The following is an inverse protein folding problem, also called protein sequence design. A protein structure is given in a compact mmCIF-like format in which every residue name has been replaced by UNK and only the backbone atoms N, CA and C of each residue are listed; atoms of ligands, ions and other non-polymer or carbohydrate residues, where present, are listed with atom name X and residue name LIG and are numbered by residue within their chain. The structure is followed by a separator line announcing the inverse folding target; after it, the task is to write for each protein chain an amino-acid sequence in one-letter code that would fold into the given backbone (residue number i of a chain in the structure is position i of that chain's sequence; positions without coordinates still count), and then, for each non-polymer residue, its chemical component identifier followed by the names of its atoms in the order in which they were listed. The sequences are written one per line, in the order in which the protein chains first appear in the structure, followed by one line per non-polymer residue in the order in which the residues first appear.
data_IF_603729964155
#
_entry.id   IF_603729964155
#
_cell.length_a   1.000
_cell.length_b   1.000
_cell.length_c   1.000
_cell.angle_alpha   90.00
_cell.angle_beta   90.00
_cell.angle_gamma   90.00
#
_symmetry.space_group_name_H-M   'P 1'
#
loop_
_entity.id
_entity.type
_entity.pdbx_description
1 polymer ?
#
# COMPACT_ATOMS: atom_id res chain seq x y z
N UNK A 1 23.71 -22.23 0.33
CA UNK A 1 22.72 -22.00 -0.46
C UNK A 1 22.45 -20.53 -0.06
N UNK A 2 22.01 -20.44 -1.09
CA UNK A 2 21.13 -18.90 -0.40
C UNK A 2 20.65 -18.66 0.99
N UNK A 3 20.62 -17.38 1.00
CA UNK A 3 19.92 -17.18 2.55
C UNK A 3 18.64 -17.07 1.88
N UNK A 4 17.45 -17.35 3.36
CA UNK A 4 15.94 -17.29 2.94
C UNK A 4 15.72 -15.61 2.41
N UNK A 5 16.22 -14.74 2.53
CA UNK A 5 16.24 -13.22 1.95
C UNK A 5 16.42 -13.54 0.48
N UNK A 6 17.40 -13.73 0.48
CA UNK A 6 18.32 -13.79 -1.49
C UNK A 6 17.02 -14.63 -2.59
N UNK A 7 16.46 -15.67 -1.80
CA UNK A 7 15.54 -16.49 -2.59
C UNK A 7 14.17 -15.39 -2.30
N UNK A 8 13.28 -15.17 -1.31
CA UNK A 8 12.60 -14.34 -1.30
C UNK A 8 12.79 -12.79 -2.77
N UNK A 9 13.87 -11.93 -2.57
CA UNK A 9 14.06 -11.36 -3.62
C UNK A 9 13.75 -11.92 -4.90
N UNK A 10 14.67 -12.97 -5.10
CA UNK A 10 14.51 -13.75 -6.69
C UNK A 10 13.13 -14.16 -6.76
N UNK A 11 12.17 -14.49 -5.81
CA UNK A 11 10.47 -14.65 -6.39
C UNK A 11 10.01 -13.11 -6.47
N UNK A 12 10.22 -12.08 -5.57
CA UNK A 12 9.62 -10.58 -6.29
C UNK A 12 10.09 -10.22 -7.59
N UNK A 13 11.71 -10.44 -7.94
CA UNK A 13 12.07 -10.12 -9.06
C UNK A 13 11.35 -11.22 -10.19
N UNK A 14 11.14 -12.28 -10.02
CA UNK A 14 10.56 -13.07 -10.98
C UNK A 14 8.72 -12.66 -11.48
N UNK A 15 8.24 -12.12 -10.10
CA UNK A 15 6.82 -11.53 -10.43
C UNK A 15 6.87 -10.66 -10.81
N UNK A 16 7.72 -9.69 -10.65
CA UNK A 16 7.76 -8.21 -11.80
C UNK A 16 8.09 -8.55 -12.87
N UNK A 17 8.94 -9.40 -13.01
CA UNK A 17 8.82 -9.12 -14.62
C UNK A 17 8.06 -9.96 -15.74
N UNK A 18 6.92 -10.83 -14.54
CA UNK A 18 5.85 -11.61 -15.04
C UNK A 18 5.04 -10.53 -15.21
N UNK A 19 4.73 -9.58 -14.47
CA UNK A 19 3.90 -8.43 -14.62
C UNK A 19 4.06 -7.79 -15.66
N UNK A 20 5.67 -7.13 -15.89
CA UNK A 20 5.40 -6.27 -16.55
C UNK A 20 5.46 -6.66 -17.93
N UNK A 21 5.88 -8.31 -18.47
CA UNK A 21 4.79 -8.62 -19.60
C UNK A 21 3.78 -9.18 -19.62
N UNK A 22 2.90 -8.71 -18.59
CA UNK A 22 1.64 -8.85 -18.68
C UNK A 22 0.87 -7.86 -19.09
N UNK A 23 1.50 -6.30 -18.58
CA UNK A 23 1.43 -4.80 -19.02
C UNK A 23 0.61 -4.75 -20.54
N UNK A 24 0.96 -5.66 -21.70
CA UNK A 24 0.77 -5.18 -22.87
C UNK A 24 -0.47 -5.54 -23.07
N UNK A 25 -0.83 -6.74 -22.24
CA UNK A 25 -2.44 -7.79 -22.45
C UNK A 25 -3.68 -7.69 -21.47
N UNK A 26 -3.37 -6.71 -20.17
CA UNK A 26 -4.26 -6.46 -19.54
C UNK A 26 -5.22 -6.19 -20.31
N UNK A 27 -6.73 -6.79 -19.29
CA UNK A 27 -7.79 -6.60 -20.17
C UNK A 27 -7.92 -5.04 -19.78
N UNK A 28 -9.52 -4.65 -20.48
CA UNK A 28 -10.37 -3.05 -20.49
C UNK A 28 -10.40 -3.28 -19.15
N UNK A 29 -11.18 -3.86 -18.53
CA UNK A 29 -11.58 -3.64 -17.40
C UNK A 29 -10.73 -3.71 -16.08
N UNK A 30 -9.30 -4.70 -16.18
CA UNK A 30 -8.22 -4.33 -15.37
C UNK A 30 -7.47 -5.58 -14.63
N UNK A 31 -8.53 -6.52 -15.08
CA UNK A 31 -8.52 -7.50 -13.94
C UNK A 31 -7.67 -8.81 -14.30
N UNK A 32 -7.24 -9.21 -13.68
CA UNK A 32 -6.10 -10.62 -14.03
C UNK A 32 -6.54 -11.87 -13.34
N UNK A 33 -6.28 -12.89 -14.08
CA UNK A 33 -6.42 -14.24 -13.25
C UNK A 33 -4.81 -14.71 -12.70
N UNK A 34 -4.72 -14.40 -11.50
CA UNK A 34 -3.30 -14.74 -10.78
C UNK A 34 -3.35 -16.26 -10.61
N UNK A 35 -4.38 -17.12 -10.27
CA UNK A 35 -4.51 -18.28 -10.05
C UNK A 35 -3.38 -19.04 -10.65
N UNK A 36 -2.70 -19.12 -11.86
CA UNK A 36 -1.51 -20.07 -12.55
C UNK A 36 -0.22 -19.20 -11.67
N UNK A 37 -0.13 -18.06 -10.80
CA UNK A 37 1.08 -17.98 -10.15
C UNK A 37 1.19 -18.97 -9.13
N UNK A 38 2.16 -19.79 -9.28
CA UNK A 38 2.57 -20.73 -7.75
C UNK A 38 3.02 -20.17 -7.01
N UNK A 39 3.84 -19.31 -7.18
CA UNK A 39 4.88 -18.15 -5.83
C UNK A 39 3.76 -17.23 -5.54
N UNK A 40 2.05 -17.17 -5.60
CA UNK A 40 1.33 -16.19 -5.15
C UNK A 40 -0.03 -16.72 -4.76
N UNK A 41 0.21 -16.58 -3.69
CA UNK A 41 -1.41 -16.88 -2.59
C UNK A 41 -2.06 -15.70 -2.28
N UNK A 42 -3.52 -16.04 -3.04
CA UNK A 42 -4.68 -15.36 -2.66
C UNK A 42 -5.43 -15.54 -1.87
N UNK A 43 -5.81 -14.71 -0.73
CA UNK A 43 -7.01 -14.75 0.47
C UNK A 43 -7.89 -13.80 -0.11
N UNK A 44 -9.33 -14.28 -0.30
CA UNK A 44 -9.93 -13.25 -0.53
C UNK A 44 -11.32 -13.34 0.54
N UNK A 45 -11.77 -12.27 0.73
CA UNK A 45 -13.04 -12.32 2.02
C UNK A 45 -12.39 -11.97 3.60
N UNK A 46 -11.21 -11.47 3.67
CA UNK A 46 -10.52 -11.62 4.44
C UNK A 46 -11.27 -10.08 5.73
N UNK A 47 -11.61 -10.83 7.27
CA UNK A 47 -12.02 -9.86 8.11
C UNK A 47 -10.96 -8.79 8.90
N UNK A 48 -10.89 -7.64 8.02
CA UNK A 48 -10.55 -6.52 8.54
C UNK A 48 -10.52 -5.87 9.75
N UNK A 49 -11.82 -5.99 9.94
CA UNK A 49 -12.74 -5.79 10.83
C UNK A 49 -12.57 -5.62 12.59
N UNK A 50 -11.94 -7.08 13.27
CA UNK A 50 -11.17 -7.46 14.09
C UNK A 50 -10.01 -8.03 14.37
N UNK A 51 -9.16 -6.52 13.96
CA UNK A 51 -7.60 -6.93 13.73
C UNK A 51 -7.24 -6.47 15.07
N UNK A 52 -7.51 -5.75 16.67
CA UNK A 52 -7.18 -5.62 17.77
C UNK A 52 -6.17 -6.47 18.35
N UNK A 53 -6.27 -7.56 18.46
CA UNK A 53 -5.63 -8.56 19.22
C UNK A 53 -4.24 -8.88 18.41
N UNK A 54 -3.37 -8.27 18.82
CA UNK A 54 -1.87 -8.35 18.15
C UNK A 54 -1.10 -10.27 18.50
N UNK A 55 -1.60 -10.97 19.51
CA UNK A 55 -1.62 -12.24 19.85
C UNK A 55 -1.75 -13.23 18.60
N UNK A 56 -3.39 -12.69 18.73
CA UNK A 56 -4.32 -13.62 17.60
C UNK A 56 -3.64 -13.12 15.78
N UNK A 57 -3.36 -12.01 15.63
CA UNK A 57 -2.76 -11.57 14.11
C UNK A 57 -1.47 -12.15 14.09
N UNK A 58 -0.90 -12.06 15.32
CA UNK A 58 0.79 -12.85 14.41
C UNK A 58 0.38 -14.53 14.71
N UNK A 59 -0.63 -14.77 15.44
CA UNK A 59 -0.61 -16.78 15.48
C UNK A 59 -1.12 -17.17 14.02
N UNK A 60 -1.81 -16.12 12.89
CA UNK A 60 -1.88 -16.55 11.91
C UNK A 60 -1.60 -16.72 10.83
N UNK A 61 -2.11 -17.88 9.62
CA UNK A 61 -0.84 -18.13 8.87
C UNK A 61 -1.39 -17.91 7.64
N UNK A 62 -0.73 -16.67 6.94
CA UNK A 62 0.65 -16.08 6.88
C UNK A 62 -0.15 -15.08 8.38
N UNK A 63 1.39 -15.07 9.05
CA UNK A 63 0.59 -13.36 10.39
C UNK A 63 0.56 -12.73 9.65
N UNK A 64 -0.49 -11.65 10.46
CA UNK A 64 -0.87 -10.19 10.60
C UNK A 64 0.36 -9.39 11.13
N UNK A 65 1.15 -8.30 9.90
CA UNK A 65 2.09 -7.95 10.59
C UNK A 65 1.49 -6.49 10.77
N UNK A 66 0.71 -6.31 10.89
CA UNK A 66 -0.15 -4.67 11.17
C UNK A 66 -1.75 -4.85 11.93
N UNK A 67 -0.65 -3.91 13.12
CA UNK A 67 -1.49 -3.82 14.20
C UNK A 67 -2.75 -2.25 14.26
N UNK A 68 -3.80 -1.55 13.98
CA UNK A 68 -4.55 -0.93 13.64
C UNK A 68 -4.68 0.01 14.73
N UNK A 69 -4.65 1.34 14.42
CA UNK A 69 -4.77 2.21 15.53
C UNK A 69 -6.05 2.06 16.51
N UNK A 70 -6.21 2.05 17.93
CA UNK A 70 -7.02 1.81 18.52
C UNK A 70 -8.13 2.85 18.45
N UNK A 71 -9.10 2.46 18.23
CA UNK A 71 -10.96 3.41 18.05
C UNK A 71 -10.57 4.60 18.53
N UNK A 72 -10.75 4.50 19.92
CA UNK A 72 -10.61 5.37 21.01
C UNK A 72 -9.42 6.26 20.90
N UNK A 73 -8.66 6.16 20.39
CA UNK A 73 -6.95 6.79 20.73
C UNK A 73 -7.24 7.60 18.78
N UNK A 74 -8.47 6.98 17.61
CA UNK A 74 -8.00 7.38 16.08
C UNK A 74 -9.66 8.75 16.90
N UNK A 75 -10.37 8.67 17.66
CA UNK A 75 -11.43 9.52 17.85
C UNK A 75 -10.64 11.11 19.21
N UNK A 76 -9.69 10.96 19.10
CA UNK A 76 -8.99 11.94 20.37
C UNK A 76 -8.42 12.76 19.21
N UNK A 77 -7.91 12.36 17.18
CA UNK A 77 -8.26 13.22 16.51
C UNK A 77 -8.78 13.39 15.65
N UNK A 78 -9.89 13.79 15.98
CA UNK A 78 -10.97 14.97 14.94
C UNK A 78 -10.33 15.10 13.83
N UNK A 79 -10.84 15.29 12.91
CA UNK A 79 -10.92 16.17 11.40
C UNK A 79 -11.05 17.56 11.76
N UNK A 80 -10.20 18.41 11.47
CA UNK A 80 -10.55 19.99 11.35
C UNK A 80 -11.65 20.64 10.43
N UNK A 81 -12.83 20.85 10.88
CA UNK A 81 -13.64 20.70 9.83
C UNK A 81 -13.48 22.01 8.54
N UNK A 82 -12.57 22.43 8.98
CA UNK A 82 -12.14 23.59 7.95
C UNK A 82 -11.01 23.08 7.18
N UNK A 83 -10.02 22.24 7.44
CA UNK A 83 -9.03 21.51 6.55
C UNK A 83 -9.32 20.03 6.15
N UNK A 84 -10.60 19.80 6.60
CA UNK A 84 -11.68 18.75 5.79
C UNK A 84 -11.77 18.88 4.31
N UNK A 85 -11.52 18.24 3.57
CA UNK A 85 -12.15 18.48 1.84
C UNK A 85 -13.23 17.85 2.04
N UNK A 86 -13.73 18.88 1.00
CA UNK A 86 -15.18 18.14 0.26
C UNK A 86 -15.17 16.53 -0.61
N UNK A 87 -16.11 16.22 0.26
CA UNK A 87 -17.05 14.66 -0.51
C UNK A 87 -18.14 14.98 -0.88
N UNK A 88 -18.31 14.60 -2.28
CA UNK A 88 -19.85 14.45 -2.79
C UNK A 88 -20.24 12.78 -2.57
N UNK A 89 -21.30 12.62 -2.26
CA UNK A 89 -22.04 11.85 -2.61
C UNK A 89 -22.15 11.18 -4.11
N UNK A 90 -22.76 10.14 -4.71
CA UNK A 90 -22.26 9.37 -5.78
C UNK A 90 -23.10 9.96 -6.98
N UNK A 91 -24.38 10.28 -6.13
CA UNK A 91 -25.76 11.43 -7.14
C UNK A 91 -25.14 12.73 -7.19
N UNK A 92 -24.94 13.42 -6.21
CA UNK A 92 -24.18 14.56 -6.45
C UNK A 92 -23.11 15.15 -7.28
N UNK A 93 -23.62 15.98 -8.06
CA UNK A 93 -22.52 16.66 -9.28
C UNK A 93 -21.61 18.09 -8.52
N UNK A 94 -20.86 18.37 -8.78
CA UNK A 94 -20.44 19.94 -8.57
C UNK A 94 -20.69 20.68 -9.85
N UNK A 95 -22.19 21.15 -9.64
CA UNK A 95 -22.46 21.92 -10.77
C UNK A 95 -21.75 23.45 -10.65
N UNK A 96 -20.98 23.84 -10.02
CA UNK A 96 -20.09 25.38 -9.95
C UNK A 96 -18.93 24.82 -10.28
N UNK A 97 -18.19 23.21 -10.83
CA UNK A 97 -17.19 22.96 -10.71
C UNK A 97 -16.54 23.81 -12.71
N UNK A 98 -16.06 24.02 -12.81
CA UNK A 98 -15.57 24.48 -14.52
C UNK A 98 -15.59 23.05 -15.27
N UNK A 99 -15.06 22.47 -14.55
CA UNK A 99 -15.26 20.57 -15.34
C UNK A 99 -15.86 19.27 -14.66
N UNK A 100 -16.72 18.71 -15.23
CA UNK A 100 -17.24 17.89 -14.82
C UNK A 100 -16.48 16.72 -14.26
N UNK A 101 -16.95 16.07 -12.93
CA UNK A 101 -16.10 15.30 -11.82
C UNK A 101 -15.80 13.84 -12.91
N UNK A 102 -14.58 13.77 -12.96
CA UNK A 102 -14.37 12.61 -13.76
C UNK A 102 -14.23 11.44 -13.00
N UNK A 103 -13.74 10.19 -13.55
CA UNK A 103 -13.95 8.64 -13.08
C UNK A 103 -12.96 8.96 -11.71
N UNK A 104 -11.54 9.59 -11.79
CA UNK A 104 -10.50 9.61 -11.35
C UNK A 104 -10.98 10.28 -9.85
N UNK A 105 -11.51 11.53 -10.14
CA UNK A 105 -11.74 12.91 -9.20
C UNK A 105 -12.71 11.92 -8.27
N UNK A 106 -13.35 10.77 -8.39
CA UNK A 106 -14.46 9.58 -7.53
C UNK A 106 -13.19 9.38 -6.93
N UNK A 107 -12.30 8.35 -7.75
CA UNK A 107 -11.78 7.36 -6.77
C UNK A 107 -10.84 8.39 -5.87
N UNK A 108 -10.15 9.55 -6.31
CA UNK A 108 -9.45 10.44 -5.67
C UNK A 108 -9.95 10.72 -3.76
N UNK A 109 -11.41 11.44 -4.51
CA UNK A 109 -11.90 11.41 -2.88
C UNK A 109 -12.20 10.54 -1.69
N UNK A 110 -12.04 9.31 -2.38
CA UNK A 110 -12.25 8.26 -1.23
C UNK A 110 -11.04 8.47 -0.70
N UNK A 111 -9.53 7.99 -1.79
CA UNK A 111 -8.45 8.34 -0.87
C UNK A 111 -7.74 9.64 -0.25
N UNK A 112 -8.79 10.53 -0.57
CA UNK A 112 -8.42 12.05 0.34
C UNK A 112 -9.40 12.03 1.63
N UNK A 113 -10.53 11.31 1.64
CA UNK A 113 -11.53 11.37 2.50
C UNK A 113 -10.75 10.92 4.04
N UNK A 114 -10.32 8.92 3.22
CA UNK A 114 -9.26 8.35 4.59
C UNK A 114 -8.44 9.02 5.00
N UNK A 115 -7.56 10.01 3.77
CA UNK A 115 -6.29 10.72 4.16
C UNK A 115 -6.44 11.69 5.26
N UNK A 116 -7.20 12.67 5.47
CA UNK A 116 -8.32 13.77 5.99
C UNK A 116 -8.59 12.93 7.31
N UNK A 117 -8.91 11.96 7.35
CA UNK A 117 -9.18 11.29 8.57
C UNK A 117 -8.11 10.55 9.36
N UNK A 118 -7.02 10.46 8.77
CA UNK A 118 -5.47 10.28 9.43
C UNK A 118 -4.49 11.04 9.58
N UNK A 119 -5.53 12.12 10.37
CA UNK A 119 -4.53 13.27 10.56
C UNK A 119 -2.69 13.60 11.04
N UNK A 120 -2.20 14.38 11.34
CA UNK A 120 -0.79 14.21 11.81
C UNK A 120 -0.60 13.80 12.96
N UNK A 121 -0.95 14.64 14.18
CA UNK A 121 -0.92 13.97 15.01
C UNK A 121 -1.41 12.23 15.31
N UNK A 122 -2.37 11.69 14.37
CA UNK A 122 -2.81 10.00 14.48
C UNK A 122 -1.83 9.28 13.95
N UNK A 123 -1.07 9.78 13.07
CA UNK A 123 0.24 9.54 12.28
C UNK A 123 1.16 9.37 13.56
N UNK A 124 1.69 10.75 13.95
CA UNK A 124 2.73 10.63 14.94
C UNK A 124 2.81 10.19 16.50
N UNK A 125 1.02 9.86 17.01
CA UNK A 125 1.22 9.02 17.87
C UNK A 125 1.56 7.54 17.34
N UNK A 126 1.48 6.68 16.13
CA UNK A 126 1.51 5.53 15.88
C UNK A 126 3.07 5.63 15.35
N UNK A 127 3.67 6.52 15.26
CA UNK A 127 4.87 6.76 15.17
C UNK A 127 5.64 6.51 13.25
N UNK A 128 4.75 7.02 12.95
CA UNK A 128 4.83 6.96 10.85
C UNK A 128 5.26 8.15 10.77
N UNK A 129 5.45 8.00 9.43
CA UNK A 129 6.25 8.67 9.04
C UNK A 129 6.35 8.88 6.84
N UNK A 130 5.79 9.85 6.28
CA UNK A 130 6.10 9.95 5.17
C UNK A 130 7.24 9.40 4.67
N UNK A 131 6.94 8.61 3.73
CA UNK A 131 8.15 7.75 2.16
C UNK A 131 8.30 8.74 1.41
N UNK A 132 9.31 10.30 1.51
CA UNK A 132 9.86 10.91 0.40
C UNK A 132 11.11 10.75 -0.25
N UNK A 133 11.92 11.30 -1.03
CA UNK A 133 12.56 11.48 -1.19
C UNK A 133 13.49 12.63 -1.53
N UNK A 134 14.52 12.94 -1.01
CA UNK A 134 15.70 12.02 -0.72
C UNK A 134 16.06 11.44 1.04
N UNK A 135 14.62 11.36 1.50
CA UNK A 135 14.83 11.28 2.84
C UNK A 135 14.74 9.45 2.74
N UNK A 136 14.00 8.86 1.98
CA UNK A 136 13.78 7.33 1.90
C UNK A 136 14.37 7.02 0.61
N UNK A 137 15.36 5.97 0.50
CA UNK A 137 16.04 5.47 -0.21
C UNK A 137 15.13 4.20 -1.22
N UNK A 138 13.85 4.23 -0.60
CA UNK A 138 12.61 3.21 -1.52
C UNK A 138 12.44 3.98 -2.96
N UNK A 139 12.33 4.95 -2.97
CA UNK A 139 12.20 5.49 -4.28
C UNK A 139 13.14 4.93 -5.42
N UNK A 140 14.52 4.53 -4.79
CA UNK A 140 15.76 3.94 -5.98
C UNK A 140 15.42 2.93 -6.67
N UNK A 141 14.50 2.07 -5.94
CA UNK A 141 14.14 0.94 -5.88
C UNK A 141 12.35 0.53 -6.59
N UNK A 142 11.59 1.46 -6.45
CA UNK A 142 9.88 0.62 -6.70
C UNK A 142 9.92 2.47 -7.87
N UNK A 143 8.98 1.62 -8.45
CA UNK A 143 8.15 3.02 -9.61
C UNK A 143 7.05 2.75 -8.88
N UNK A 144 6.23 3.29 -8.26
CA UNK A 144 4.87 3.56 -8.26
C UNK A 144 3.82 4.08 -8.87
N UNK A 145 3.89 4.38 -10.10
CA UNK A 145 3.04 4.53 -11.01
C UNK A 145 3.39 3.86 -12.55
N UNK A 146 1.95 3.40 -13.37
CA UNK A 146 2.24 2.73 -14.38
C UNK A 146 1.08 2.97 -15.29
N UNK A 147 0.75 3.18 -16.48
CA UNK A 147 -0.22 2.92 -17.64
C UNK A 147 -0.57 1.84 -17.67
N UNK A 148 -1.88 1.39 -18.16
CA UNK A 148 -2.28 0.04 -18.30
C UNK A 148 -2.16 0.05 -20.03
N UNK A 149 -1.02 -0.18 -20.64
CA UNK A 149 -0.59 0.23 -22.06
C UNK A 149 -1.59 1.67 -22.43
N UNK A 150 -2.41 1.44 -22.94
CA UNK A 150 -3.65 1.89 -23.64
C UNK A 150 -4.55 2.49 -22.66
N UNK A 151 -5.11 1.89 -21.88
CA UNK A 151 -5.89 1.75 -21.08
C UNK A 151 -6.16 2.63 -19.66
N UNK A 152 -5.45 3.38 -19.71
CA UNK A 152 -5.60 4.29 -18.34
C UNK A 152 -4.25 3.92 -17.23
N UNK A 153 -4.57 4.93 -16.22
CA UNK A 153 -3.23 4.94 -16.07
C UNK A 153 -3.78 5.10 -13.89
N UNK A 154 -2.53 4.23 -13.41
CA UNK A 154 -2.93 4.27 -12.25
C UNK A 154 -1.66 5.01 -11.14
N UNK A 155 -1.70 5.04 -10.12
CA UNK A 155 -0.90 5.68 -9.49
C UNK A 155 -1.34 5.55 -7.30
N UNK A 156 0.18 5.38 -7.16
CA UNK A 156 0.19 5.17 -5.51
C UNK A 156 0.42 6.08 -4.88
N UNK A 157 -0.29 6.73 -3.67
CA UNK A 157 -0.11 8.09 -2.68
C UNK A 157 -0.24 7.70 -1.76
N UNK A 158 0.06 8.95 -1.00
CA UNK A 158 0.23 8.56 1.07
C UNK A 158 1.10 7.80 1.41
N UNK A 159 2.16 7.55 0.99
CA UNK A 159 2.94 6.18 0.95
C UNK A 159 3.49 6.91 2.91
N UNK A 160 3.62 5.68 3.62
CA UNK A 160 3.86 5.93 4.82
C UNK A 160 4.65 4.56 5.56
N UNK A 161 5.74 5.01 6.21
CA UNK A 161 6.06 3.46 7.30
C UNK A 161 6.75 4.16 8.70
N UNK A 162 6.90 3.06 9.26
CA UNK A 162 7.24 3.10 10.96
C UNK A 162 8.50 4.07 11.00
N UNK A 163 8.56 4.74 11.61
CA UNK A 163 9.88 5.46 12.29
C UNK A 163 10.57 4.31 12.77
N UNK A 164 12.28 4.44 12.45
CA UNK A 164 12.89 2.86 13.24
C UNK A 164 12.83 3.48 14.81
N UNK A 165 12.48 2.16 15.50
CA UNK A 165 12.33 1.63 17.08
C UNK A 165 14.08 1.51 17.52
N UNK A 166 14.90 2.34 18.84
CA UNK A 166 16.12 2.14 19.09
C UNK A 166 16.65 2.39 18.15
N UNK A 167 16.99 3.15 16.56
CA UNK A 167 17.67 2.78 15.59
C UNK A 167 17.76 1.64 14.47
N UNK A 168 16.46 0.96 14.99
CA UNK A 168 16.05 -0.35 13.75
C UNK A 168 15.03 0.06 13.11
N UNK A 169 15.08 0.07 11.49
CA UNK A 169 14.10 0.12 10.98
C UNK A 169 12.76 -0.84 10.80
N UNK A 170 11.63 -0.70 10.37
CA UNK A 170 10.66 -1.71 9.93
C UNK A 170 10.78 -1.92 8.94
N UNK A 171 10.38 -3.06 8.11
CA UNK A 171 10.49 -3.17 6.68
C UNK A 171 8.71 -2.23 5.92
N UNK A 172 7.98 -1.62 7.08
CA UNK A 172 7.26 -1.88 6.50
C UNK A 172 6.43 -0.77 5.91
N UNK A 173 5.29 -0.78 5.19
CA UNK A 173 4.76 0.10 4.21
C UNK A 173 3.48 -0.04 4.00
N UNK A 174 3.08 1.03 4.04
CA UNK A 174 1.64 1.47 3.86
C UNK A 174 1.33 2.49 2.64
N UNK A 175 0.31 2.59 1.91
CA UNK A 175 -0.08 3.60 0.75
C UNK A 175 -1.13 3.33 0.62
N UNK A 176 -2.17 4.14 -0.19
CA UNK A 176 -3.04 4.42 -0.85
C UNK A 176 -2.53 4.12 -2.78
N UNK A 177 -3.26 3.50 -3.13
CA UNK A 177 -3.35 3.26 -4.88
C UNK A 177 -4.84 3.92 -5.56
N UNK A 178 -4.49 4.64 -6.57
CA UNK A 178 -5.77 5.40 -7.30
C UNK A 178 -5.66 4.57 -8.69
N UNK A 179 -6.97 3.81 -9.07
CA UNK A 179 -7.32 3.34 -10.31
C UNK A 179 -8.65 3.47 -10.41
N UNK A 180 -8.93 3.76 -12.28
CA UNK A 180 -9.96 4.16 -12.52
C UNK A 180 -10.74 3.26 -13.36
N UNK A 181 -10.90 1.93 -12.37
CA UNK A 181 -11.45 0.77 -12.99
C UNK A 181 -12.16 0.44 -11.88
N UNK A 182 -13.34 -0.71 -12.27
CA UNK A 182 -14.60 -0.82 -11.17
C UNK A 182 -13.46 -2.06 -10.48
N UNK A 183 -13.93 -2.25 -8.81
CA UNK A 183 -13.07 -2.97 -8.27
C UNK A 183 -14.55 -4.40 -8.11
N UNK A 184 -13.96 -5.56 -8.73
CA UNK A 184 -14.98 -6.73 -8.27
C UNK A 184 -14.29 -7.82 -6.78
N UNK A 185 -15.73 -7.99 -6.53
CA UNK A 185 -15.18 -9.02 -5.16
C UNK A 185 -14.04 -10.33 -5.80
N UNK A 186 -13.52 -10.67 -4.73
CA UNK A 186 -12.42 -11.59 -5.16
C UNK A 186 -11.90 -12.10 -6.42
N UNK A 187 -11.59 -10.69 -7.16
CA UNK A 187 -10.83 -10.52 -8.07
C UNK A 187 -9.77 -9.49 -7.81
N UNK A 188 -8.70 -9.41 -8.07
CA UNK A 188 -7.87 -8.29 -8.42
C UNK A 188 -7.33 -7.51 -9.49
N UNK A 189 -7.14 -6.45 -9.57
CA UNK A 189 -6.62 -5.76 -10.87
C UNK A 189 -5.22 -5.79 -10.91
N UNK A 190 -4.79 -5.45 -12.43
CA UNK A 190 -3.15 -5.50 -12.38
C UNK A 190 -2.67 -4.25 -12.05
N UNK A 191 -3.11 -3.11 -11.71
CA UNK A 191 -2.95 -2.44 -10.94
C UNK A 191 -2.34 -2.43 -9.52
N UNK A 192 -3.33 -3.32 -8.80
CA UNK A 192 -2.99 -3.89 -7.08
C UNK A 192 -1.79 -4.84 -7.13
N UNK A 193 -2.16 -5.76 -8.50
CA UNK A 193 -0.88 -6.89 -8.40
C UNK A 193 0.48 -5.94 -8.46
N UNK A 194 0.78 -5.58 -9.65
CA UNK A 194 1.62 -4.73 -9.88
C UNK A 194 2.04 -3.72 -8.51
N UNK A 195 1.08 -2.90 -8.18
CA UNK A 195 1.96 -2.13 -6.99
C UNK A 195 2.12 -3.01 -6.00
N UNK A 196 1.74 -3.74 -5.19
CA UNK A 196 1.91 -5.02 -4.12
C UNK A 196 3.43 -5.61 -4.33
N UNK A 197 3.47 -5.94 -5.56
CA UNK A 197 5.08 -6.76 -5.99
C UNK A 197 6.01 -5.91 -5.89
N UNK A 198 5.73 -4.41 -6.77
CA UNK A 198 6.37 -3.34 -6.75
C UNK A 198 7.09 -2.47 -5.25
N UNK A 199 6.14 -2.43 -4.26
CA UNK A 199 6.36 -2.16 -3.35
C UNK A 199 6.85 -2.99 -2.69
N UNK A 200 6.85 -4.15 -2.60
CA UNK A 200 7.73 -5.66 -1.73
C UNK A 200 8.70 -5.46 -2.24
N UNK A 201 9.17 -5.52 -3.83
CA UNK A 201 10.35 -5.40 -4.48
C UNK A 201 11.04 -4.97 -4.10
N UNK A 202 10.86 -3.29 -4.12
CA UNK A 202 11.55 -1.66 -3.94
C UNK A 202 12.07 -1.88 -2.89
N UNK A 203 10.99 -2.36 -1.14
CA UNK A 203 11.57 -2.57 0.04
C UNK A 203 12.40 -3.94 0.12
N UNK A 204 12.50 -4.89 -0.25
CA UNK A 204 13.66 -5.79 -0.51
C UNK A 204 14.73 -5.62 -1.08
N UNK A 205 15.13 -4.65 -1.32
CA UNK A 205 15.75 -4.34 -2.67
C UNK A 205 16.78 -2.50 -2.23
N UNK A 206 15.92 -2.24 -1.13
CA UNK A 206 16.29 -1.23 -0.65
C UNK A 206 17.68 -0.89 0.05
N UNK A 207 18.21 0.21 -0.02
CA UNK A 207 19.63 0.26 0.26
C UNK A 207 19.66 1.43 1.14
N UNK A 208 21.19 0.80 2.28
CA UNK A 208 21.24 1.65 3.82
C UNK A 208 22.35 2.35 3.21
N UNK A 209 21.86 3.28 3.27
CA UNK A 209 22.75 4.98 3.22
C UNK A 209 22.31 5.96 3.97
N UNK A 210 23.86 6.01 5.30
CA UNK A 210 23.24 6.77 6.46
C UNK A 210 23.53 8.61 6.10
N UNK A 211 24.11 8.52 5.18
CA UNK A 211 24.78 10.12 4.92
C UNK A 211 23.46 10.40 3.62
N UNK A 212 22.90 11.79 4.30
CA UNK A 212 21.73 12.56 3.79
C UNK A 212 22.45 12.59 2.43
N UNK A 213 23.54 13.45 2.19
CA UNK A 213 24.37 13.96 1.06
C UNK A 213 24.65 12.68 0.38
N UNK A 214 24.62 11.61 0.91
CA UNK A 214 24.76 10.45 -0.38
C UNK A 214 23.72 10.07 -0.95
N UNK A 215 21.89 10.14 -0.45
CA UNK A 215 20.83 10.19 -0.51
C UNK A 215 20.56 10.95 -1.97
N UNK A 216 20.95 12.29 -1.47
CA UNK A 216 20.58 13.49 -2.25
C UNK A 216 21.41 13.01 -3.68
N UNK A 217 22.63 12.44 -3.79
CA UNK A 217 23.59 12.51 -4.69
C UNK A 217 22.55 11.09 -5.74
N UNK A 218 22.66 10.10 -5.36
CA UNK A 218 21.84 9.17 -5.44
C UNK A 218 20.26 9.60 -5.99
N UNK A 219 19.80 10.08 -5.61
CA UNK A 219 18.61 10.60 -6.05
C UNK A 219 18.68 11.48 -7.62
N UNK A 220 19.24 12.13 -7.34
CA UNK A 220 20.01 13.20 -8.71
C UNK A 220 20.17 12.22 -9.95
N UNK A 221 20.86 11.40 -9.63
CA UNK A 221 21.78 10.38 -10.26
C UNK A 221 20.94 9.01 -11.01
N UNK A 222 19.24 9.06 -10.46
CA UNK A 222 18.60 7.95 -10.91
C UNK A 222 19.34 6.48 -10.07
N UNK A 223 19.76 6.43 -8.49
CA UNK A 223 20.11 5.53 -7.96
C UNK A 223 21.52 4.68 -8.79
N UNK A 224 22.45 5.87 -9.68
CA UNK A 224 23.54 5.01 -9.96
C UNK A 224 24.45 4.78 -9.30
N UNK A 225 25.29 3.92 -9.24
CA UNK A 225 26.40 3.33 -8.04
C UNK A 225 25.90 2.80 -6.86
N UNK A 226 24.04 2.70 -6.56
CA UNK A 226 23.89 2.21 -5.37
C UNK A 226 23.65 0.92 -4.74
N UNK A 227 24.18 0.00 -6.01
CA UNK A 227 24.93 -1.09 -5.50
C UNK A 227 25.83 -1.54 -4.89
N UNK A 228 26.52 -0.20 -4.06
CA UNK A 228 27.75 -0.36 -3.08
C UNK A 228 27.46 -0.39 -2.30
N UNK A 229 26.11 -0.33 -2.08
CA UNK A 229 25.63 -0.04 -0.21
C UNK A 229 24.64 -1.60 -0.39
N UNK A 230 25.08 -1.87 0.97
CA UNK A 230 24.56 -3.10 1.73
C UNK A 230 22.71 -3.19 1.62
N UNK A 231 22.31 -3.71 1.92
CA UNK A 231 20.55 -4.22 1.41
C UNK A 231 20.07 -3.37 3.01
N UNK A 232 19.07 -2.82 3.13
CA UNK A 232 18.56 -1.90 4.60
C UNK A 232 17.83 -3.06 5.24
N UNK A 233 17.14 -4.11 4.44
CA UNK A 233 16.57 -5.32 5.16
C UNK A 233 17.27 -6.84 4.85
N UNK A 234 18.36 -6.89 5.10
CA UNK A 234 19.41 -7.94 4.54
C UNK A 234 19.06 -9.16 5.50
N UNK A 235 18.13 -9.30 6.79
CA UNK A 235 17.72 -10.28 7.22
C UNK A 235 16.35 -10.40 7.43
N UNK A 236 15.51 -9.47 6.95
CA UNK A 236 13.97 -9.71 6.75
C UNK A 236 13.66 -10.69 5.63
N UNK A 237 12.70 -11.38 6.26
CA UNK A 237 12.08 -12.76 5.34
C UNK A 237 10.34 -12.02 4.87
N UNK A 238 9.94 -11.39 5.47
CA UNK A 238 8.05 -10.91 5.19
C UNK A 238 8.12 -10.16 4.52
N UNK A 239 8.93 -8.69 4.30
CA UNK A 239 8.36 -7.66 3.65
C UNK A 239 7.00 -7.11 3.27
N UNK A 240 6.42 -6.58 4.69
CA UNK A 240 5.05 -6.18 4.82
C UNK A 240 4.68 -5.15 3.94
N UNK A 241 3.32 -5.21 3.64
CA UNK A 241 3.11 -4.06 2.55
C UNK A 241 1.31 -4.39 3.14
N UNK A 242 0.40 -3.12 2.81
CA UNK A 242 -0.62 -2.71 3.33
C UNK A 242 -1.14 -1.98 2.59
N UNK A 243 -1.80 -1.96 1.67
CA UNK A 243 -2.71 -0.87 0.73
C UNK A 243 -3.77 -1.06 0.26
N UNK A 244 -4.43 0.78 0.64
CA UNK A 244 -5.52 1.16 0.41
C UNK A 244 -6.35 1.13 -1.12
N UNK A 245 -6.43 -0.01 -1.75
CA UNK A 245 -7.00 0.57 -3.16
C UNK A 245 -8.05 1.08 -3.40
N UNK A 246 -8.56 2.36 -4.00
CA UNK A 246 -9.31 2.99 -4.13
C UNK A 246 -9.54 2.98 -5.78
N UNK A 247 -10.52 2.64 -5.97
CA UNK A 247 -11.78 2.15 -7.11
C UNK A 247 -13.08 2.56 -7.74
N UNK A 248 -13.09 2.53 -9.10
CA UNK A 248 -14.73 3.02 -9.00
C UNK A 248 -15.65 2.41 -8.54
N UNK A 249 -16.78 2.42 -8.77
CA UNK A 249 -17.33 4.03 -8.55
C UNK A 249 -17.29 5.13 -7.48
N UNK A 250 -17.16 4.78 -6.28
CA UNK A 250 -16.24 5.36 -5.22
C UNK A 250 -16.41 3.85 -4.10
N UNK A 251 -15.05 3.50 -4.08
CA UNK A 251 -14.89 2.40 -3.71
C UNK A 251 -13.36 1.96 -3.31
N UNK A 252 -13.64 0.99 -2.33
CA UNK A 252 -12.17 0.80 -1.48
C UNK A 252 -12.04 -0.67 -0.71
N UNK A 253 -11.18 -0.90 -0.86
CA UNK A 253 -10.76 -2.36 -0.42
C UNK A 253 -8.92 -2.50 0.10
N UNK A 254 -9.09 -3.58 1.45
CA UNK A 254 -7.94 -3.79 2.15
C UNK A 254 -7.20 -4.62 1.51
N UNK A 255 -5.84 -4.01 1.03
CA UNK A 255 -4.92 -5.59 0.82
C UNK A 255 -3.68 -5.29 2.24
N UNK A 256 -3.20 -6.56 2.56
CA UNK A 256 -2.12 -6.73 3.44
C UNK A 256 -1.55 -7.84 2.47
N UNK A 257 -0.10 -7.78 2.41
CA UNK A 257 0.79 -8.54 1.52
C UNK A 257 2.24 -9.05 2.12
N UNK A 258 2.49 -10.51 2.10
CA UNK A 258 3.83 -10.30 3.12
C UNK A 258 4.57 -11.58 1.97
N UNK A 259 5.82 -11.78 2.25
CA UNK A 259 6.34 -13.32 2.08
C UNK A 259 6.21 -14.03 2.77
N UNK A 260 5.24 -15.49 2.62
CA UNK A 260 5.52 -16.05 3.49
C UNK A 260 5.41 -17.88 3.37
N UNK A 261 6.36 -18.90 3.84
CA UNK A 261 6.69 -19.95 3.02
C UNK A 261 7.29 -19.56 1.64
N UNK A 262 8.13 -18.74 1.65
CA UNK A 262 8.58 -18.18 -0.06
C UNK A 262 7.15 -18.40 -1.27
N UNK A 263 6.18 -17.74 -0.44
CA UNK A 263 5.33 -17.37 -1.73
C UNK A 263 4.77 -15.77 -1.68
N UNK A 264 4.76 -15.18 -1.78
CA UNK A 264 3.74 -13.54 -2.00
C UNK A 264 2.33 -13.78 -1.69
N UNK A 265 1.98 -14.12 -0.68
CA UNK A 265 0.53 -13.82 0.22
C UNK A 265 -0.04 -12.85 0.11
N UNK A 266 -1.44 -12.72 -0.57
CA UNK A 266 -1.88 -11.40 -0.96
C UNK A 266 -3.54 -11.92 -0.14
N UNK A 267 -3.99 -10.86 1.02
CA UNK A 267 -4.88 -10.98 1.62
C UNK A 267 -5.82 -9.44 1.55
N UNK A 268 -6.95 -9.96 0.73
CA UNK A 268 -7.93 -8.87 0.08
C UNK A 268 -9.18 -9.26 1.25
N UNK A 269 -9.83 -7.97 1.57
CA UNK A 269 -10.95 -7.81 2.07
C UNK A 269 -12.19 -7.66 1.23
N UNK A 270 -13.63 -7.89 1.51
CA UNK A 270 -14.56 -7.19 0.85
C UNK A 270 -14.44 -6.41 -0.20
N UNK A 271 -15.13 -5.73 -0.73
CA UNK A 271 -15.00 -4.35 -1.42
C UNK A 271 -15.96 -3.55 -0.77
N UNK A 272 -15.91 -1.91 0.07
CA UNK A 272 -16.50 -1.68 0.30
C UNK A 272 -16.81 -0.26 -0.12
N UNK A 273 -17.87 0.20 -0.03
CA UNK A 273 -18.70 1.28 -0.70
C UNK A 273 -18.33 2.54 0.78
N UNK A 274 -17.75 3.45 -0.66
CA UNK A 274 -17.53 5.12 -0.50
C UNK A 274 -18.83 5.82 -0.85
N UNK A 275 -19.73 5.03 -1.62
CA UNK A 275 -20.53 6.29 -2.61
C UNK A 275 -21.25 7.22 -1.72
N UNK A 276 -21.52 7.11 -0.17
CA UNK A 276 -22.72 7.78 0.40
C UNK A 276 -21.57 7.89 1.74
N UNK A 277 -21.21 9.68 2.14
CA UNK A 277 -20.19 9.91 2.87
C UNK A 277 -20.56 9.49 4.38
N UNK A 278 -21.60 9.86 5.17
CA UNK A 278 -22.34 9.26 6.18
C UNK A 278 -22.27 7.22 6.33
N UNK A 279 -22.30 6.91 5.49
CA UNK A 279 -22.24 5.39 5.14
C UNK A 279 -20.89 4.64 5.15
N UNK A 280 -20.37 5.75 4.69
CA UNK A 280 -18.57 5.54 4.45
C UNK A 280 -17.97 4.86 5.53
N UNK A 281 -17.16 3.86 5.78
CA UNK A 281 -16.18 3.28 6.70
C UNK A 281 -15.24 3.89 6.74
N UNK A 282 -14.90 5.11 6.92
CA UNK A 282 -13.81 6.16 7.20
C UNK A 282 -12.62 5.78 8.09
N UNK A 283 -13.65 5.30 9.43
CA UNK A 283 -12.82 5.19 10.50
C UNK A 283 -11.77 3.46 10.08
N UNK A 284 -12.64 2.76 9.58
CA UNK A 284 -11.81 1.11 9.50
C UNK A 284 -10.75 1.74 8.45
N UNK A 285 -11.07 2.09 7.64
CA UNK A 285 -9.50 2.58 6.51
C UNK A 285 -8.71 3.73 6.90
N UNK A 286 -9.00 4.18 8.00
CA UNK A 286 -7.89 5.30 8.61
C UNK A 286 -7.34 4.20 10.42
N UNK A 287 -7.83 3.51 10.88
CA UNK A 287 -7.25 2.96 11.79
C UNK A 287 -6.42 1.51 11.04
N UNK A 288 -6.57 0.91 10.41
CA UNK A 288 -6.41 -0.14 9.45
C UNK A 288 -4.68 0.88 8.67
N UNK A 289 -4.59 1.75 8.14
CA UNK A 289 -4.10 2.50 7.69
C UNK A 289 -2.88 3.39 8.61
N UNK A 290 -2.97 3.69 9.43
CA UNK A 290 -2.34 4.06 10.98
C UNK A 290 -1.84 2.61 11.35
N UNK A 291 -1.67 1.73 10.84
CA UNK A 291 -1.44 0.74 11.43
C UNK A 291 0.55 0.64 12.29
N UNK A 292 0.41 0.37 13.08
CA UNK A 292 2.11 0.00 13.68
C UNK A 292 2.27 -1.52 13.48
N UNK A 293 3.76 -1.41 13.15
CA UNK A 293 4.41 -2.80 13.12
C UNK A 293 4.32 -4.04 13.90
N UNK A 294 3.79 -4.90 13.55
CA UNK A 294 3.86 -6.19 14.59
C UNK A 294 5.37 -7.15 14.37
N UNK A 295 6.00 -7.43 14.86
CA UNK A 295 7.24 -8.02 14.43
C UNK A 295 6.96 -9.78 15.34
N UNK A 296 6.63 -10.60 14.14
CA UNK A 296 7.11 -12.11 15.01
C UNK A 296 8.56 -12.19 16.07
N UNK A 297 7.85 -12.89 16.93
CA UNK A 297 8.76 -13.07 17.95
C UNK A 297 9.58 -14.45 17.13
N UNK A 298 10.85 -14.05 17.25
CA UNK A 298 12.07 -15.03 16.62
C UNK A 298 12.13 -15.80 17.67
#
# INVERSE_FOLDING_TARGET
MPSSTTRNRVILEGLFKTILEWRKHVPKDGHVNIRSLKDVEHVVQFDFENLDNAESNLAMVPPILFKPMNLADLERHPVDPKLAREFLDIDQDDSDRNFPIGPIDRVRQVSTFIEDRTTREARSQQGLQSVEAPESTFWLEAILAYNYSNNGWWTAECLVEPGPDNGKPYPHLAFHLLDDKEGWEDAILYSELCAIVEAMKGRANQRLVDSESVREELDECDGEGREVHPYLFDDEEYFPVLMVSCVLPQHARIFMACMSQRKLVIIQSKLYSFEWKDKAPVDLFARVFLSKPLVPRI
#
